data_IF_945292057188
#
_entry.id   IF_945292057188
#
_cell.length_a   1.000
_cell.length_b   1.000
_cell.length_c   1.000
_cell.angle_alpha   90.00
_cell.angle_beta   90.00
_cell.angle_gamma   90.00
#
_symmetry.space_group_name_H-M   'P 1'
#
loop_
_entity.id
_entity.type
_entity.pdbx_description
1 polymer ?
#
# COMPACT_ATOMS: atom_id res chain seq x y z
N UNK A 1 -46.05 -3.98 -50.35
CA UNK A 1 -44.92 -4.04 -49.74
C UNK A 1 -44.24 -3.07 -49.51
N UNK A 2 -44.29 -2.82 -47.72
CA UNK A 2 -43.79 -1.75 -47.38
C UNK A 2 -41.94 -1.70 -46.97
N UNK A 3 -41.31 -0.86 -47.13
CA UNK A 3 -39.90 -1.24 -47.53
C UNK A 3 -39.99 -0.08 -45.86
N UNK A 4 -39.36 -0.61 -44.89
CA UNK A 4 -38.50 -0.27 -43.51
C UNK A 4 -37.22 -0.02 -43.84
N UNK A 5 -36.65 1.23 -43.95
CA UNK A 5 -35.78 2.03 -44.16
C UNK A 5 -35.41 1.85 -42.58
N UNK A 6 -33.90 1.24 -42.54
CA UNK A 6 -33.55 1.05 -40.85
C UNK A 6 -32.31 2.51 -40.67
N UNK A 7 -32.85 3.38 -40.06
CA UNK A 7 -31.63 4.73 -40.07
C UNK A 7 -31.05 3.94 -38.99
N UNK A 8 -29.23 3.62 -38.90
CA UNK A 8 -28.25 3.63 -38.44
C UNK A 8 -27.85 4.98 -37.86
N UNK A 9 -28.16 5.28 -36.39
CA UNK A 9 -27.22 6.01 -36.09
C UNK A 9 -26.00 6.19 -35.93
N UNK A 10 -25.02 6.23 -36.11
CA UNK A 10 -23.71 6.37 -35.83
C UNK A 10 -23.27 7.37 -34.68
N UNK A 11 -23.72 7.34 -33.72
CA UNK A 11 -22.92 8.42 -32.61
C UNK A 11 -21.54 8.17 -32.77
N UNK A 12 -20.79 8.88 -33.44
CA UNK A 12 -19.29 9.09 -33.46
C UNK A 12 -19.01 9.93 -31.84
N UNK A 13 -18.58 9.02 -30.53
CA UNK A 13 -17.84 9.51 -29.57
C UNK A 13 -16.68 9.94 -29.87
N UNK A 14 -16.00 11.43 -30.49
CA UNK A 14 -14.85 11.72 -30.23
C UNK A 14 -14.55 11.94 -28.91
N UNK A 15 -14.15 10.81 -27.76
CA UNK A 15 -13.40 10.97 -27.26
C UNK A 15 -11.75 11.33 -27.36
N UNK A 16 -11.72 12.82 -27.54
CA UNK A 16 -10.27 13.57 -27.00
C UNK A 16 -9.37 13.18 -25.94
N UNK A 17 -8.70 12.20 -26.43
CA UNK A 17 -7.76 11.73 -25.21
C UNK A 17 -6.83 13.14 -25.16
N UNK A 18 -7.18 13.52 -24.25
CA UNK A 18 -6.23 15.07 -23.65
C UNK A 18 -4.92 14.30 -22.88
N UNK A 19 -4.05 13.62 -23.96
CA UNK A 19 -2.82 12.83 -23.29
C UNK A 19 -2.13 14.41 -22.43
N UNK A 20 -2.19 14.26 -20.94
CA UNK A 20 -2.18 14.71 -19.85
C UNK A 20 -0.45 14.45 -19.70
N UNK A 21 0.60 15.06 -20.41
CA UNK A 21 1.45 14.94 -19.94
C UNK A 21 1.88 15.12 -18.67
N UNK A 22 2.14 13.38 -17.98
CA UNK A 22 2.55 13.68 -16.65
C UNK A 22 3.77 14.61 -16.87
N UNK A 23 3.82 15.62 -15.79
CA UNK A 23 4.70 16.09 -14.94
C UNK A 23 6.21 15.06 -14.77
N UNK A 24 7.40 15.58 -15.17
CA UNK A 24 8.56 14.58 -14.59
C UNK A 24 8.70 14.05 -13.81
N UNK A 25 8.11 13.43 -13.59
CA UNK A 25 8.31 12.79 -11.98
C UNK A 25 9.39 12.51 -11.48
N UNK A 26 10.36 13.11 -10.96
CA UNK A 26 11.63 12.38 -10.06
C UNK A 26 10.89 11.53 -8.45
N UNK A 27 10.56 9.71 -9.36
CA UNK A 27 10.14 9.24 -8.36
C UNK A 27 11.06 9.36 -6.63
N UNK A 28 12.34 9.25 -7.25
CA UNK A 28 13.18 9.21 -6.00
C UNK A 28 13.04 10.32 -4.79
N UNK A 29 13.00 11.69 -5.60
CA UNK A 29 12.94 12.77 -4.56
C UNK A 29 11.06 13.12 -4.27
N UNK A 30 10.37 12.66 -4.57
CA UNK A 30 8.95 12.73 -4.89
C UNK A 30 8.26 11.94 -3.28
N UNK A 31 9.05 10.54 -3.44
CA UNK A 31 8.96 9.62 -2.70
C UNK A 31 9.10 9.75 -1.29
N UNK A 32 10.92 10.61 -1.27
CA UNK A 32 11.44 11.36 0.37
C UNK A 32 10.64 11.86 0.42
N UNK A 33 9.68 12.67 0.11
CA UNK A 33 9.21 14.00 0.45
C UNK A 33 7.35 13.27 1.06
N UNK A 34 7.19 11.90 0.28
CA UNK A 34 6.15 11.47 0.87
C UNK A 34 6.14 10.64 2.38
N UNK A 35 7.59 9.88 2.62
CA UNK A 35 7.72 9.26 3.80
C UNK A 35 7.91 11.03 4.86
N UNK A 36 8.51 11.79 4.46
CA UNK A 36 8.46 12.97 5.35
C UNK A 36 7.31 13.20 5.54
N UNK A 37 6.30 13.18 4.63
CA UNK A 37 4.34 13.46 4.89
C UNK A 37 3.80 12.57 5.87
N UNK A 38 4.13 11.29 5.54
CA UNK A 38 3.97 10.17 6.59
C UNK A 38 4.71 10.26 8.04
N UNK A 39 5.27 10.75 8.28
CA UNK A 39 5.58 11.29 9.63
C UNK A 39 5.50 12.68 9.84
N UNK A 40 4.72 13.16 9.04
CA UNK A 40 4.25 14.53 9.33
C UNK A 40 3.20 14.52 10.20
N UNK A 41 2.34 13.23 9.04
CA UNK A 41 0.60 12.97 9.06
C UNK A 41 0.69 12.41 10.69
N UNK A 42 1.52 11.40 11.01
CA UNK A 42 1.71 10.65 11.99
C UNK A 42 1.86 11.70 13.28
N UNK A 43 2.77 13.02 13.23
CA UNK A 43 3.01 14.04 14.43
C UNK A 43 1.71 14.63 14.54
N UNK A 44 0.81 15.08 13.36
CA UNK A 44 -0.36 16.32 13.22
C UNK A 44 -1.16 15.43 13.84
N UNK A 45 -1.60 14.59 13.42
CA UNK A 45 -2.93 13.86 13.78
C UNK A 45 -2.65 13.04 15.09
N UNK A 46 -1.73 13.30 16.01
CA UNK A 46 -1.49 12.86 17.62
C UNK A 46 -0.80 10.88 17.30
N UNK A 47 -0.63 11.20 15.92
CA UNK A 47 0.09 9.67 15.82
C UNK A 47 1.65 9.71 16.64
N UNK A 48 1.95 10.81 17.37
CA UNK A 48 3.06 10.67 18.07
C UNK A 48 3.20 9.02 19.28
N UNK A 49 4.72 8.77 18.78
CA UNK A 49 5.25 7.42 19.50
C UNK A 49 5.41 6.39 18.68
N UNK A 50 5.02 6.24 17.34
CA UNK A 50 5.41 5.19 16.14
C UNK A 50 7.15 5.41 15.92
N UNK A 51 7.28 4.59 15.27
CA UNK A 51 8.53 3.89 15.02
C UNK A 51 9.08 3.52 13.49
N UNK A 52 9.94 3.75 12.83
CA UNK A 52 10.01 3.46 11.59
C UNK A 52 10.72 2.67 11.55
N UNK A 53 10.23 0.93 10.75
CA UNK A 53 10.71 -0.30 10.35
C UNK A 53 11.28 -0.09 9.17
N UNK A 54 12.59 -0.23 9.23
CA UNK A 54 12.62 -0.50 7.83
C UNK A 54 13.47 -2.28 7.50
N UNK A 55 12.82 -3.27 6.26
CA UNK A 55 12.68 -4.65 5.78
C UNK A 55 13.10 -5.08 5.00
N UNK A 56 13.73 -5.96 4.86
CA UNK A 56 13.85 -6.27 3.29
C UNK A 56 13.31 -7.30 2.79
N UNK A 57 13.08 -6.63 1.76
CA UNK A 57 11.68 -7.90 0.92
C UNK A 57 12.42 -7.95 -0.36
N UNK A 58 11.01 -8.04 -1.43
CA UNK A 58 11.59 -8.81 -2.75
C UNK A 58 10.32 -7.96 -3.81
N UNK A 59 11.10 -7.61 -4.78
CA UNK A 59 10.20 -7.55 -6.04
C UNK A 59 9.45 -8.59 -7.17
N UNK A 60 8.51 -9.50 -6.81
CA UNK A 60 8.07 -10.63 -7.48
C UNK A 60 7.38 -9.85 -9.15
N UNK A 61 7.39 -10.36 -10.22
CA UNK A 61 6.36 -9.80 -11.32
C UNK A 61 5.25 -10.40 -11.20
N UNK A 62 5.13 -11.63 -11.09
CA UNK A 62 4.15 -12.44 -11.16
C UNK A 62 3.67 -13.60 -10.10
N UNK A 63 2.99 -14.20 -9.54
CA UNK A 63 2.29 -14.72 -8.93
C UNK A 63 3.31 -16.41 -8.78
N UNK A 64 3.57 -16.90 -10.46
CA UNK A 64 4.25 -18.20 -10.63
C UNK A 64 5.81 -17.67 -10.37
N UNK A 65 6.48 -16.57 -10.57
CA UNK A 65 7.64 -16.25 -10.65
C UNK A 65 7.99 -16.31 -9.34
N UNK A 66 7.01 -15.98 -8.43
CA UNK A 66 7.18 -15.91 -6.98
C UNK A 66 7.36 -17.51 -6.00
N UNK A 67 6.19 -17.81 -6.60
CA UNK A 67 6.00 -19.15 -5.76
C UNK A 67 6.42 -20.40 -6.65
N UNK A 68 6.98 -20.40 -7.94
CA UNK A 68 7.36 -21.50 -8.50
C UNK A 68 8.96 -21.47 -8.10
N UNK A 69 9.46 -20.16 -9.24
CA UNK A 69 10.52 -20.17 -9.21
C UNK A 69 11.62 -19.75 -8.11
N UNK A 70 10.63 -19.48 -7.22
CA UNK A 70 11.86 -18.96 -6.11
C UNK A 70 12.48 -17.59 -6.24
N UNK A 71 12.20 -17.09 -6.91
CA UNK A 71 13.10 -16.06 -7.37
C UNK A 71 12.98 -14.14 -6.31
N UNK A 72 13.29 -15.27 -5.15
CA UNK A 72 13.21 -13.73 -4.49
C UNK A 72 14.66 -13.11 -4.38
N UNK A 73 15.33 -12.79 -5.32
CA UNK A 73 16.41 -12.63 -6.05
C UNK A 73 16.34 -11.18 -6.02
N UNK A 74 15.86 -10.62 -6.20
CA UNK A 74 15.28 -8.81 -6.06
C UNK A 74 14.99 -8.33 -4.67
N UNK A 75 15.86 -8.00 -3.97
CA UNK A 75 15.56 -7.42 -2.45
C UNK A 75 15.63 -5.90 -2.62
N UNK A 76 14.68 -5.58 -1.93
CA UNK A 76 13.87 -3.93 -2.24
C UNK A 76 13.86 -3.43 -0.46
N UNK A 77 14.28 -2.53 -0.01
CA UNK A 77 14.30 -2.14 1.33
C UNK A 77 12.31 -1.65 1.19
N UNK A 78 11.83 -1.92 1.99
CA UNK A 78 10.30 -1.52 2.34
C UNK A 78 10.54 -0.67 3.73
N UNK A 79 9.65 0.56 3.89
CA UNK A 79 9.54 0.99 5.12
C UNK A 79 8.40 1.16 5.62
N UNK A 80 7.96 0.66 6.84
CA UNK A 80 6.88 0.03 7.69
C UNK A 80 7.16 1.33 8.50
N UNK A 81 5.32 1.60 9.29
CA UNK A 81 5.47 2.40 10.03
C UNK A 81 4.45 1.89 11.21
N UNK A 82 5.31 1.79 12.36
CA UNK A 82 4.68 0.48 13.33
C UNK A 82 4.03 1.81 14.55
N UNK A 83 2.82 1.79 15.04
CA UNK A 83 2.28 2.39 15.86
C UNK A 83 1.81 1.22 16.83
N UNK A 84 2.07 1.40 18.39
CA UNK A 84 1.57 0.50 18.90
C UNK A 84 0.85 1.22 20.08
N UNK A 85 -0.36 0.32 20.79
CA UNK A 85 -1.56 0.59 22.40
C UNK A 85 -0.16 1.18 23.34
N UNK A 86 -0.13 2.50 24.18
CA UNK A 86 -0.15 2.46 25.37
C UNK A 86 0.16 1.03 26.25
N UNK A 87 1.49 1.59 27.00
CA UNK A 87 1.76 0.73 27.94
C UNK A 87 3.22 -0.11 27.25
N UNK A 88 3.91 -1.06 27.70
CA UNK A 88 5.22 -2.11 27.69
C UNK A 88 4.31 -3.58 27.59
N UNK A 89 3.24 -4.16 27.54
CA UNK A 89 2.56 -5.24 27.28
C UNK A 89 2.77 -5.78 25.73
N UNK A 90 2.90 -7.35 25.66
CA UNK A 90 2.92 -7.66 24.33
C UNK A 90 1.81 -7.66 23.69
N UNK A 91 1.49 -6.94 22.32
CA UNK A 91 0.02 -7.05 21.58
C UNK A 91 0.04 -7.65 20.26
N UNK A 92 -0.97 -8.08 20.05
CA UNK A 92 -0.99 -8.41 18.61
C UNK A 92 -0.53 -7.15 17.54
N UNK A 93 -0.37 -7.59 16.12
CA UNK A 93 0.18 -6.56 15.33
C UNK A 93 -0.97 -7.15 13.96
N UNK A 94 -1.48 -5.84 13.04
CA UNK A 94 -2.14 -5.73 12.35
C UNK A 94 -1.53 -4.71 11.17
N UNK A 95 -1.21 -5.46 9.93
CA UNK A 95 -0.13 -5.29 8.83
C UNK A 95 -1.20 -4.34 7.81
N UNK A 96 -0.96 -3.13 7.48
CA UNK A 96 -1.71 -2.17 6.84
C UNK A 96 -1.24 -2.05 5.75
N UNK A 97 -1.97 -2.50 4.37
CA UNK A 97 -1.20 -2.09 3.21
C UNK A 97 -2.27 -1.31 2.26
N UNK A 98 -1.94 0.02 1.82
CA UNK A 98 -2.14 0.70 1.10
C UNK A 98 -3.13 0.73 -0.26
N UNK A 99 -3.96 1.29 -0.78
CA UNK A 99 -5.09 1.51 -1.92
C UNK A 99 -3.70 1.63 -3.19
N UNK A 100 -4.44 1.33 -4.40
CA UNK A 100 -3.94 2.13 -5.62
C UNK A 100 -3.24 3.55 -6.06
N UNK A 101 -3.58 4.53 -4.24
CA UNK A 101 -3.16 6.07 -4.59
C UNK A 101 -1.96 5.95 -3.87
N UNK A 102 -1.35 4.77 -3.34
CA UNK A 102 -0.33 4.70 -2.71
C UNK A 102 -0.19 5.27 -1.22
N UNK A 103 1.00 5.37 -0.72
CA UNK A 103 0.78 5.81 1.02
C UNK A 103 0.91 7.50 0.58
N UNK A 104 0.00 7.94 1.80
CA UNK A 104 -0.37 9.52 1.84
C UNK A 104 -1.03 9.96 0.63
N UNK A 105 -2.55 9.47 -0.06
CA UNK A 105 -3.31 9.63 -0.58
C UNK A 105 -4.15 10.30 0.19
N UNK A 106 -4.41 11.34 0.20
CA UNK A 106 -5.15 12.10 1.60
C UNK A 106 -6.48 11.87 1.87
N UNK A 107 -7.14 11.18 0.88
CA UNK A 107 -8.73 10.93 1.13
C UNK A 107 -8.66 9.90 1.62
N UNK A 108 -7.56 9.10 2.06
CA UNK A 108 -7.83 7.46 2.67
C UNK A 108 -6.94 7.81 4.05
N UNK A 109 -6.24 8.83 4.26
CA UNK A 109 -5.29 8.46 4.81
C UNK A 109 -5.75 8.86 6.61
N UNK A 110 -7.36 9.49 6.73
CA UNK A 110 -8.16 9.92 7.23
C UNK A 110 -8.76 8.16 7.63
N UNK A 111 -9.03 7.79 6.45
CA UNK A 111 -9.94 6.26 6.54
C UNK A 111 -8.82 5.27 7.39
N UNK A 112 -7.44 5.35 6.93
CA UNK A 112 -6.44 4.80 7.88
C UNK A 112 -6.10 5.04 8.82
N UNK A 113 -6.47 6.45 9.18
CA UNK A 113 -6.20 7.33 10.20
C UNK A 113 -7.19 6.69 11.92
N UNK A 114 -8.97 6.46 11.57
CA UNK A 114 -9.41 5.80 11.92
C UNK A 114 -9.61 4.16 12.25
N UNK A 115 -8.91 3.76 11.27
CA UNK A 115 -9.09 2.43 11.42
C UNK A 115 -8.30 1.98 12.07
N UNK A 116 -6.61 2.84 12.02
CA UNK A 116 -5.81 2.53 13.43
C UNK A 116 -6.19 3.23 15.05
N UNK A 117 -6.86 3.69 14.80
CA UNK A 117 -7.23 4.36 16.09
C UNK A 117 -8.02 3.59 17.02
N UNK A 118 -9.07 2.86 15.87
CA UNK A 118 -10.22 1.89 16.35
C UNK A 118 -8.95 0.57 17.11
N UNK A 119 -8.00 0.08 15.93
CA UNK A 119 -7.59 -0.78 16.63
C UNK A 119 -6.19 -0.49 17.61
N UNK A 120 -5.97 0.21 17.98
CA UNK A 120 -5.13 0.84 18.93
C UNK A 120 -5.95 0.83 20.34
N UNK A 121 -6.73 1.45 20.09
CA UNK A 121 -8.23 1.30 21.39
C UNK A 121 -8.20 0.05 21.75
N UNK A 122 -8.23 -1.02 20.83
CA UNK A 122 -8.51 -2.28 21.18
C UNK A 122 -7.23 -3.35 21.66
N UNK A 123 -6.42 -2.54 21.88
CA UNK A 123 -5.00 -3.09 21.98
C UNK A 123 -4.67 -3.53 20.88
N UNK A 124 -4.36 -2.93 19.89
CA UNK A 124 -3.92 -4.08 18.52
C UNK A 124 -2.95 -3.19 18.00
N UNK A 125 -1.54 -3.13 18.06
CA UNK A 125 -0.63 -2.81 17.03
C UNK A 125 -0.98 -2.59 15.78
N UNK A 126 -0.51 -1.27 14.79
CA UNK A 126 -1.03 -1.29 13.39
C UNK A 126 0.27 -0.63 12.47
N UNK A 127 1.21 -1.66 11.80
CA UNK A 127 2.02 -1.87 11.27
C UNK A 127 1.51 -1.19 9.43
N UNK A 128 1.90 0.33 9.04
CA UNK A 128 1.54 0.66 7.71
C UNK A 128 2.63 0.36 6.79
N UNK A 129 2.77 -0.05 5.95
CA UNK A 129 3.67 -0.25 4.74
C UNK A 129 4.06 0.61 3.96
N UNK A 130 4.49 0.91 3.04
CA UNK A 130 5.08 1.56 2.03
C UNK A 130 5.72 0.80 0.79
N UNK A 131 4.56 -0.12 0.03
CA UNK A 131 4.97 -0.84 -1.08
C UNK A 131 5.38 -0.35 -2.12
N UNK A 132 4.77 1.30 -2.84
CA UNK A 132 5.32 1.67 -3.92
C UNK A 132 6.79 2.23 -4.06
N UNK A 133 6.79 3.62 -3.13
CA UNK A 133 7.99 4.54 -3.12
C UNK A 133 9.34 3.61 -3.18
N UNK A 134 9.32 2.63 -2.58
CA UNK A 134 10.68 1.76 -2.92
C UNK A 134 11.06 1.07 -4.59
N UNK A 135 10.06 1.29 -4.98
CA UNK A 135 9.58 0.71 -6.47
C UNK A 135 9.67 1.51 -7.45
N UNK A 136 9.65 2.58 -6.99
CA UNK A 136 9.71 4.24 -7.97
C UNK A 136 8.45 4.55 -8.49
N UNK A 137 7.14 4.03 -7.72
CA UNK A 137 6.10 4.23 -7.54
C UNK A 137 5.29 5.26 -6.78
N UNK A 138 4.95 6.57 -6.96
CA UNK A 138 3.58 6.88 -6.58
C UNK A 138 2.52 6.10 -6.01
N UNK A 139 1.92 5.74 -6.90
CA UNK A 139 0.71 5.47 -7.43
C UNK A 139 0.64 4.68 -8.48
N UNK A 140 -0.18 3.43 -8.70
CA UNK A 140 -0.48 2.71 -9.48
C UNK A 140 -2.04 2.79 -9.68
N UNK A 141 -3.08 4.00 -9.56
CA UNK A 141 -4.18 4.75 -9.83
C UNK A 141 -4.49 4.18 -11.49
N UNK A 142 -3.17 4.96 -11.94
CA UNK A 142 -3.30 4.82 -13.66
C UNK A 142 -2.92 4.02 -14.54
N UNK A 143 -2.36 2.84 -13.83
CA UNK A 143 -1.15 1.99 -14.11
C UNK A 143 -0.98 0.76 -12.96
N UNK A 144 -1.90 -0.58 -13.21
CA UNK A 144 -1.76 -1.37 -11.64
C UNK A 144 -0.14 -2.24 -12.30
N UNK A 145 0.20 -2.15 -13.44
CA UNK A 145 1.73 -3.11 -13.77
C UNK A 145 2.38 -2.29 -13.49
N UNK A 146 2.75 -1.17 -13.16
CA UNK A 146 3.90 -0.31 -12.48
C UNK A 146 4.28 -1.48 -11.27
N UNK A 147 3.47 -1.94 -10.34
CA UNK A 147 3.82 -2.46 -9.41
C UNK A 147 2.79 -3.56 -9.20
N UNK A 148 3.43 -4.90 -9.45
CA UNK A 148 2.47 -6.02 -9.35
C UNK A 148 1.61 -6.59 -8.26
N UNK A 149 0.89 -7.01 -7.75
CA UNK A 149 -0.49 -7.20 -7.10
C UNK A 149 0.33 -7.82 -5.82
N UNK A 150 1.10 -8.83 -6.47
CA UNK A 150 1.60 -10.00 -5.03
C UNK A 150 2.80 -9.27 -4.76
N UNK A 151 3.86 -8.38 -4.97
CA UNK A 151 4.42 -6.85 -3.94
C UNK A 151 3.70 -6.54 -2.82
N UNK A 152 2.55 -6.48 -2.80
CA UNK A 152 1.65 -5.92 -1.69
C UNK A 152 1.52 -7.53 -0.37
N UNK A 153 1.15 -8.17 -1.27
CA UNK A 153 1.25 -10.08 0.47
C UNK A 153 3.00 -10.35 0.34
N UNK A 154 4.05 -9.83 -0.44
CA UNK A 154 5.12 -10.08 -0.04
C UNK A 154 5.73 -9.06 1.07
N UNK A 155 5.55 -8.31 0.62
CA UNK A 155 5.90 -6.88 1.92
C UNK A 155 5.28 -6.90 2.97
N UNK A 156 3.75 -7.83 3.15
CA UNK A 156 3.22 -8.36 4.33
C UNK A 156 3.68 -9.34 5.24
N UNK A 157 3.95 -10.34 4.16
CA UNK A 157 5.02 -11.55 4.48
C UNK A 157 6.27 -10.90 5.21
N UNK A 158 6.96 -10.02 4.52
CA UNK A 158 8.37 -9.98 5.43
C UNK A 158 8.10 -8.79 6.11
N UNK A 159 7.14 -7.97 6.43
CA UNK A 159 6.95 -7.04 7.77
C UNK A 159 6.49 -7.83 9.04
N UNK A 160 5.53 -9.12 8.47
CA UNK A 160 5.09 -10.25 9.78
C UNK A 160 6.54 -10.83 10.19
N UNK A 161 6.90 -11.04 9.16
CA UNK A 161 8.61 -11.66 9.98
C UNK A 161 9.89 -10.81 10.82
N UNK A 162 9.61 -9.86 10.48
CA UNK A 162 10.30 -8.81 11.22
C UNK A 162 9.73 -8.78 12.73
N UNK A 163 8.03 -7.94 12.23
CA UNK A 163 7.65 -8.44 13.35
C UNK A 163 7.54 -9.14 14.44
N UNK A 164 7.81 -10.68 13.71
CA UNK A 164 8.21 -12.18 14.71
C UNK A 164 8.82 -11.61 16.20
N UNK A 165 10.26 -10.45 15.84
CA UNK A 165 11.10 -10.48 16.54
C UNK A 165 11.03 -9.54 17.58
N UNK A 166 10.01 -8.00 17.23
CA UNK A 166 9.62 -6.97 18.05
C UNK A 166 9.31 -7.47 19.01
N UNK A 167 9.80 -7.02 20.30
CA UNK A 167 9.87 -6.87 21.84
C UNK A 167 8.37 -7.01 22.37
N UNK A 168 7.31 -5.97 21.72
CA UNK A 168 6.53 -5.84 21.96
C UNK A 168 5.16 -6.86 21.07
N UNK A 169 5.58 -7.47 20.27
CA UNK A 169 4.87 -8.62 19.88
C UNK A 169 4.38 -9.79 20.77
N UNK A 170 3.01 -10.14 20.43
CA UNK A 170 2.97 -11.52 21.01
C UNK A 170 2.32 -12.43 20.39
N UNK A 171 3.14 -12.44 19.00
CA UNK A 171 3.26 -13.00 17.84
C UNK A 171 1.87 -13.87 17.15
N UNK A 172 0.87 -12.54 17.80
CA UNK A 172 -0.68 -12.95 16.83
C UNK A 172 -0.30 -11.79 15.77
N UNK A 173 -0.60 -12.25 14.45
CA UNK A 173 -0.49 -10.85 12.89
C UNK A 173 -2.01 -11.35 12.71
N UNK A 174 -2.22 -10.34 11.89
CA UNK A 174 -3.54 -9.87 10.80
C UNK A 174 -3.05 -8.88 9.98
N UNK A 175 -3.76 -8.75 8.77
CA UNK A 175 -3.18 -7.82 7.55
C UNK A 175 -4.45 -7.66 7.15
N UNK A 176 -4.54 -6.11 6.75
CA UNK A 176 -5.71 -5.16 6.24
C UNK A 176 -5.46 -4.17 5.16
N UNK A 177 -6.07 -4.04 4.76
CA UNK A 177 -5.95 -3.14 3.69
C UNK A 177 -7.26 -2.40 3.22
N UNK A 178 -7.11 -1.50 2.24
CA UNK A 178 -8.00 -0.70 1.22
C UNK A 178 -7.93 -1.20 0.16
N UNK A 179 -9.11 -1.21 -0.82
CA UNK A 179 -8.87 -1.59 -2.44
C UNK A 179 -7.90 -2.38 -2.57
N UNK A 180 -6.53 -2.12 -3.77
CA UNK A 180 -5.71 -3.18 -3.68
C UNK A 180 -4.91 -3.52 -2.30
N UNK A 181 -4.89 -3.14 -1.35
CA UNK A 181 -4.42 -3.44 -0.32
C UNK A 181 -5.27 -4.31 0.74
N UNK A 182 -6.69 -4.38 0.06
CA UNK A 182 -7.44 -4.81 0.82
C UNK A 182 -6.95 -6.74 0.06
N UNK A 183 -6.83 -6.71 -1.24
CA UNK A 183 -6.99 -7.68 -1.86
C UNK A 183 -5.59 -8.38 -1.74
N UNK A 184 -4.19 -7.60 -1.28
CA UNK A 184 -3.38 -8.49 -0.68
C UNK A 184 -2.90 -9.01 0.31
N UNK A 185 -4.23 -8.75 1.16
CA UNK A 185 -4.68 -9.26 2.42
C UNK A 185 -5.50 -10.75 2.64
N UNK A 186 -5.91 -11.14 1.06
CA UNK A 186 -5.75 -12.23 1.04
C UNK A 186 -4.94 -13.07 0.16
N UNK A 187 -4.08 -13.07 -0.10
CA UNK A 187 -2.81 -13.86 -0.51
C UNK A 187 -1.98 -13.94 1.07
#
# INVERSE_FOLDING_TARGET
MKKCILILFAILFSTSLLAHSSPNFDSKKNCRKKHSMLQGIAKLKGYSGGEIIKFNSYTGFDQRTVLIDGHLNNPIEITGYLRLPEGTGKVPIVIYTHSSGGPGDYVWDDFVYHAAQNLLKEGIGVMYIDNFCPRGARSTWRDQSKVPLINGAIDALMALKVLQSHPRSNGKFGTTGHSRGGTNSFF
#
